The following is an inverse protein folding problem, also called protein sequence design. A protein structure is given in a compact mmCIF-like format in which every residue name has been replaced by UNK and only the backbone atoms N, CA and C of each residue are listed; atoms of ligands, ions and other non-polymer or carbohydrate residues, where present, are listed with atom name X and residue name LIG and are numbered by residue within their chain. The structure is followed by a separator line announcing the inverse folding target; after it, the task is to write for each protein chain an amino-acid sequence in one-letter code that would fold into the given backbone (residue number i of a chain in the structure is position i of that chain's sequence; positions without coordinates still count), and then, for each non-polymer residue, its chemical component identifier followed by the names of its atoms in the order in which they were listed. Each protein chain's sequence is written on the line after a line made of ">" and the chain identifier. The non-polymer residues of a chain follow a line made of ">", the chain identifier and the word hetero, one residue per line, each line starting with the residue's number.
data_IF_609738166308
#
_entry.id   IF_609738166308
#
_cell.length_a   1.000
_cell.length_b   1.000
_cell.length_c   1.000
_cell.angle_alpha   90.00
_cell.angle_beta   90.00
_cell.angle_gamma   90.00
#
_symmetry.space_group_name_H-M   'P 1'
#
loop_
_entity.id
_entity.type
_entity.pdbx_description
1 polymer ?
#
# COMPACT_ATOMS: atom_id res chain seq x y z
N UNK A 1 -16.36 -6.55 -11.09
CA UNK A 1 -14.75 -6.24 -10.71
C UNK A 1 -14.35 -5.60 -9.53
N UNK A 2 -15.55 -6.13 -8.37
CA UNK A 2 -14.90 -5.91 -7.00
C UNK A 2 -14.91 -6.71 -5.78
N UNK A 3 -15.11 -8.23 -6.56
CA UNK A 3 -14.74 -9.58 -5.72
C UNK A 3 -13.33 -9.95 -5.50
N UNK A 4 -12.49 -8.77 -5.44
CA UNK A 4 -10.91 -9.23 -4.79
C UNK A 4 -10.29 -8.12 -4.25
N UNK A 5 -9.11 -8.13 -3.81
CA UNK A 5 -8.51 -7.16 -2.73
C UNK A 5 -7.90 -6.38 -4.15
N UNK A 6 -8.72 -5.03 -3.01
CA UNK A 6 -8.50 -3.89 -3.68
C UNK A 6 -7.08 -3.12 -3.53
N UNK A 7 -6.08 -3.07 -4.48
CA UNK A 7 -4.78 -2.39 -4.89
C UNK A 7 -5.66 -0.84 -5.43
N UNK A 8 -4.16 -0.30 -5.35
CA UNK A 8 -4.58 1.32 -6.24
C UNK A 8 -4.70 1.25 -7.26
N UNK A 9 -4.23 -0.16 -7.91
CA UNK A 9 -4.36 -0.29 -9.58
C UNK A 9 -5.69 -0.53 -9.63
N UNK A 10 -6.03 -1.24 -8.62
CA UNK A 10 -7.79 -1.69 -9.14
C UNK A 10 -8.54 -1.05 -8.98
N UNK A 11 -8.23 -0.22 -7.88
CA UNK A 11 -9.26 1.18 -7.45
C UNK A 11 -8.72 2.41 -8.87
N UNK A 12 -8.32 2.35 -9.32
CA UNK A 12 -8.09 2.85 -10.77
C UNK A 12 -8.60 2.99 -11.82
N UNK A 13 -9.34 1.44 -12.15
CA UNK A 13 -9.43 0.62 -13.32
C UNK A 13 -11.11 0.58 -12.79
N UNK A 14 -11.34 0.48 -12.04
CA UNK A 14 -13.04 0.68 -11.62
C UNK A 14 -13.35 2.22 -11.81
N UNK A 15 -12.49 3.40 -11.35
CA UNK A 15 -12.96 4.60 -11.41
C UNK A 15 -12.80 4.84 -13.10
N UNK A 16 -11.81 4.70 -14.19
CA UNK A 16 -11.98 4.15 -15.80
C UNK A 16 -13.24 3.80 -16.00
N UNK A 17 -13.49 2.39 -15.84
CA UNK A 17 -14.99 2.14 -16.21
C UNK A 17 -16.32 3.10 -15.29
N UNK A 18 -16.33 3.15 -14.21
CA UNK A 18 -17.41 4.10 -14.14
C UNK A 18 -17.41 5.48 -15.00
N UNK A 19 -16.26 6.14 -15.57
CA UNK A 19 -15.82 6.55 -16.22
C UNK A 19 -16.50 7.04 -17.58
N UNK A 20 -15.93 5.74 -17.99
CA UNK A 20 -16.70 5.09 -19.54
C UNK A 20 -18.05 4.51 -19.60
N UNK A 21 -18.60 4.10 -18.69
CA UNK A 21 -20.45 3.68 -18.75
C UNK A 21 -20.80 4.92 -17.85
N UNK A 22 -20.29 5.62 -17.04
CA UNK A 22 -21.60 6.84 -16.34
C UNK A 22 -21.33 7.56 -16.85
N UNK A 23 -20.07 8.19 -17.38
CA UNK A 23 -19.78 9.90 -17.75
C UNK A 23 -18.87 10.64 -15.93
N UNK A 24 -18.53 11.85 -16.57
CA UNK A 24 -17.93 12.76 -15.57
C UNK A 24 -18.72 12.88 -14.24
N UNK A 25 -20.05 13.48 -14.43
CA UNK A 25 -20.50 13.44 -13.13
C UNK A 25 -20.75 12.85 -12.24
N UNK A 26 -21.16 11.42 -12.50
CA UNK A 26 -21.23 10.35 -11.52
C UNK A 26 -19.84 9.83 -11.31
N UNK A 27 -18.93 9.98 -11.74
CA UNK A 27 -17.12 9.44 -11.71
C UNK A 27 -17.03 10.16 -10.78
N UNK A 28 -17.43 11.72 -10.92
CA UNK A 28 -16.76 12.70 -9.18
C UNK A 28 -17.41 12.26 -8.14
N UNK A 29 -19.05 11.99 -8.14
CA UNK A 29 -19.88 11.26 -6.96
C UNK A 29 -19.07 9.99 -6.70
N UNK A 30 -18.44 9.33 -7.43
CA UNK A 30 -18.39 7.83 -7.31
C UNK A 30 -16.76 7.95 -6.48
N UNK A 31 -15.82 9.00 -6.82
CA UNK A 31 -15.03 9.34 -6.29
C UNK A 31 -15.04 9.77 -4.81
N UNK A 32 -15.78 10.65 -4.39
CA UNK A 32 -15.98 11.26 -3.36
C UNK A 32 -16.77 9.83 -2.28
N UNK A 33 -17.40 9.15 -2.62
CA UNK A 33 -17.69 7.95 -2.26
C UNK A 33 -17.07 7.17 -1.81
N UNK A 34 -16.15 6.71 -2.58
CA UNK A 34 -14.90 6.02 -2.50
C UNK A 34 -14.25 6.64 -1.47
N UNK A 35 -13.47 7.65 -1.21
CA UNK A 35 -12.84 8.59 -0.20
C UNK A 35 -13.40 8.57 0.76
N UNK A 36 -15.15 9.12 1.09
CA UNK A 36 -14.91 8.80 2.34
C UNK A 36 -15.87 7.25 3.02
N UNK A 37 -15.33 6.14 2.35
CA UNK A 37 -15.40 4.87 2.80
C UNK A 37 -14.07 4.66 3.20
N UNK A 38 -13.21 5.32 2.49
CA UNK A 38 -11.86 4.45 2.80
C UNK A 38 -11.13 5.33 4.41
N UNK A 39 -11.62 6.88 4.61
CA UNK A 39 -11.42 7.08 5.26
C UNK A 39 -12.26 6.53 6.50
N UNK A 40 -13.39 6.39 6.66
CA UNK A 40 -13.87 5.68 7.62
C UNK A 40 -13.54 4.08 8.23
N UNK A 41 -13.06 3.42 7.35
CA UNK A 41 -12.61 1.90 7.60
C UNK A 41 -11.06 1.96 8.01
N UNK A 42 -10.48 3.22 7.50
CA UNK A 42 -9.06 3.28 7.64
C UNK A 42 -9.14 3.61 9.03
N UNK A 43 -9.92 4.65 9.70
CA UNK A 43 -9.91 4.80 11.18
C UNK A 43 -10.12 3.78 11.94
N UNK A 44 -11.02 3.40 11.29
CA UNK A 44 -11.69 1.72 12.43
C UNK A 44 -10.59 0.55 12.47
N UNK A 45 -9.90 0.11 11.26
CA UNK A 45 -8.75 -0.30 11.16
C UNK A 45 -7.55 0.18 11.98
N UNK A 46 -7.65 1.12 12.40
CA UNK A 46 -6.46 1.57 13.43
C UNK A 46 -5.46 1.15 13.07
N UNK A 47 -5.39 1.07 12.03
CA UNK A 47 -3.36 0.69 11.87
C UNK A 47 -2.43 1.64 12.13
N UNK A 48 -1.47 0.73 12.88
CA UNK A 48 -0.36 2.09 13.56
C UNK A 48 0.48 0.91 13.21
N UNK A 49 2.22 1.73 12.65
CA UNK A 49 3.32 1.29 12.78
C UNK A 49 4.17 1.71 13.92
N UNK A 50 4.91 0.94 14.45
CA UNK A 50 5.52 1.05 15.53
C UNK A 50 6.56 0.38 15.05
N UNK A 51 7.79 0.53 16.03
CA UNK A 51 9.30 0.26 16.00
C UNK A 51 9.72 -1.69 15.75
N UNK A 52 8.46 -2.20 16.60
CA UNK A 52 8.29 -3.55 16.76
C UNK A 52 8.03 -4.07 15.15
N UNK A 53 7.01 -3.85 14.38
CA UNK A 53 7.03 -4.25 13.47
C UNK A 53 8.10 -4.15 12.08
N UNK A 54 9.21 -3.33 12.47
CA UNK A 54 10.59 -3.47 11.87
C UNK A 54 11.28 -4.99 12.01
N UNK A 55 11.25 -5.65 11.25
CA UNK A 55 11.90 -7.07 11.52
C UNK A 55 13.28 -7.02 10.99
N UNK A 56 14.35 -7.23 11.78
CA UNK A 56 15.68 -6.95 11.65
C UNK A 56 16.47 -8.12 11.00
N UNK A 57 16.36 -8.75 10.14
CA UNK A 57 16.75 -9.71 9.45
C UNK A 57 17.96 -10.55 10.40
N UNK A 58 17.85 -11.75 10.50
CA UNK A 58 19.48 -12.64 11.47
C UNK A 58 20.56 -11.90 10.67
N UNK A 59 20.33 -12.40 9.41
CA UNK A 59 21.47 -12.30 8.65
C UNK A 59 22.01 -11.25 8.38
N UNK A 60 21.52 -10.36 9.01
CA UNK A 60 22.25 -9.05 9.16
C UNK A 60 23.88 -9.09 9.80
N UNK A 61 24.09 -9.49 10.99
CA UNK A 61 25.17 -9.59 11.34
C UNK A 61 25.99 -10.22 10.67
N UNK A 62 25.70 -11.68 9.70
CA UNK A 62 26.74 -12.29 9.10
C UNK A 62 27.48 -11.32 8.21
N UNK A 63 26.28 -11.05 7.33
CA UNK A 63 26.92 -9.81 6.20
C UNK A 63 27.53 -8.92 6.43
N UNK A 64 27.10 -8.29 7.67
CA UNK A 64 28.14 -6.71 8.44
C UNK A 64 29.66 -7.88 8.23
N UNK A 65 29.61 -8.76 9.13
CA UNK A 65 31.01 -9.59 9.10
C UNK A 65 32.09 -9.91 8.13
N UNK A 66 31.45 -10.25 7.37
CA UNK A 66 31.68 -10.78 5.90
C UNK A 66 32.30 -9.68 5.21
N UNK A 67 31.68 -8.14 5.22
CA UNK A 67 32.24 -7.28 4.75
C UNK A 67 33.37 -6.42 5.18
N UNK A 68 32.94 -6.39 6.52
CA UNK A 68 34.11 -6.29 7.30
C UNK A 68 35.44 -6.57 7.25
N UNK A 69 35.41 -8.08 7.20
CA UNK A 69 36.44 -8.85 7.21
C UNK A 69 37.03 -8.96 5.45
N UNK A 70 36.05 -8.72 4.63
CA UNK A 70 36.78 -8.20 2.94
C UNK A 70 37.38 -7.13 2.89
N UNK A 71 37.12 -6.08 3.40
CA UNK A 71 37.83 -4.94 3.48
C UNK A 71 38.89 -4.52 4.19
N UNK A 72 38.88 -5.66 5.28
CA UNK A 72 40.32 -5.06 6.10
C UNK A 72 41.67 -6.27 5.70
N UNK A 73 41.01 -6.57 4.53
CA UNK A 73 41.96 -7.31 3.03
C UNK A 73 42.60 -6.60 2.24
N UNK A 74 42.06 -5.56 2.19
CA UNK A 74 42.67 -4.44 0.93
C UNK A 74 43.50 -3.68 1.58
#
# INVERSE_FOLDING_TARGET
>A
MINKVLTKKEVSNIIDSVYRFCGQKETVLFADHIMQIGFKYAAIAGISFGKDDLIIPSDKDNLLNETQAKSSRI
#
